data_IF_646872563224
#
_entry.id   IF_646872563224
#
_cell.length_a   1.000
_cell.length_b   1.000
_cell.length_c   1.000
_cell.angle_alpha   90.00
_cell.angle_beta   90.00
_cell.angle_gamma   90.00
#
_symmetry.space_group_name_H-M   'P 1'
#
loop_
_entity.id
_entity.type
_entity.pdbx_description
1 polymer ?
#
# COMPACT_ATOMS: atom_id res chain seq x y z
N UNK A 1 27.60 5.35 -29.34
CA UNK A 1 27.37 3.98 -29.20
C UNK A 1 26.79 3.81 -27.14
N UNK A 2 27.42 5.21 -26.73
CA UNK A 2 26.95 4.32 -25.18
C UNK A 2 24.89 4.90 -24.79
N UNK A 3 24.25 5.31 -25.73
CA UNK A 3 23.15 5.55 -24.96
C UNK A 3 22.66 3.99 -25.23
N UNK A 4 22.89 3.39 -26.17
CA UNK A 4 21.99 2.10 -26.53
C UNK A 4 22.02 1.15 -25.19
N UNK A 5 23.35 0.72 -24.43
CA UNK A 5 23.39 -0.05 -23.38
C UNK A 5 23.02 0.94 -22.21
N UNK A 6 22.43 1.90 -21.96
CA UNK A 6 22.12 2.78 -21.00
C UNK A 6 20.34 2.37 -20.73
N UNK A 7 19.54 2.32 -22.27
CA UNK A 7 18.67 2.16 -22.62
C UNK A 7 17.83 0.66 -22.42
N UNK A 8 18.40 -0.19 -22.70
CA UNK A 8 18.64 -1.59 -22.38
C UNK A 8 18.56 -1.89 -20.77
N UNK A 9 19.82 -1.62 -20.06
CA UNK A 9 19.56 -1.54 -18.56
C UNK A 9 18.55 -1.28 -17.51
N UNK A 10 17.89 0.29 -18.67
CA UNK A 10 17.11 1.13 -17.82
C UNK A 10 15.69 0.56 -18.24
N UNK A 11 15.47 -0.35 -19.56
CA UNK A 11 14.29 -0.87 -19.36
C UNK A 11 14.38 -2.42 -18.95
N UNK A 12 15.33 -3.37 -19.01
CA UNK A 12 15.68 -4.34 -17.93
C UNK A 12 15.00 -4.39 -16.54
N UNK A 13 15.59 -3.23 -16.23
CA UNK A 13 14.81 -2.58 -14.35
C UNK A 13 13.67 -2.70 -14.23
N UNK A 14 13.57 -1.45 -15.26
CA UNK A 14 11.53 -1.20 -15.70
C UNK A 14 10.87 -2.85 -14.99
N UNK A 15 11.12 -3.59 -16.32
CA UNK A 15 10.45 -4.80 -16.54
C UNK A 15 10.48 -5.57 -14.98
N UNK A 16 11.85 -5.73 -14.64
CA UNK A 16 11.69 -6.29 -13.26
C UNK A 16 11.29 -6.11 -12.56
N UNK A 17 11.73 -4.15 -12.12
CA UNK A 17 10.34 -3.63 -11.10
C UNK A 17 8.96 -3.91 -11.14
N UNK A 18 8.47 -3.95 -12.80
CA UNK A 18 7.06 -3.56 -12.50
C UNK A 18 6.31 -5.31 -11.93
N UNK A 19 6.97 -6.18 -12.88
CA UNK A 19 7.16 -7.66 -12.42
C UNK A 19 6.94 -7.71 -10.78
N UNK A 20 7.58 -7.51 -9.95
CA UNK A 20 7.98 -7.40 -8.69
C UNK A 20 6.71 -6.70 -8.00
N UNK A 21 6.57 -5.12 -8.58
CA UNK A 21 5.32 -4.07 -7.98
C UNK A 21 4.00 -5.45 -8.17
N UNK A 22 3.77 -6.21 -9.48
CA UNK A 22 2.68 -6.37 -9.80
C UNK A 22 2.32 -7.69 -8.96
N UNK A 23 3.12 -8.41 -8.63
CA UNK A 23 3.27 -10.06 -8.39
C UNK A 23 3.10 -9.60 -6.73
N UNK A 24 3.47 -8.66 -6.02
CA UNK A 24 3.83 -8.08 -4.90
C UNK A 24 2.17 -7.74 -4.31
N UNK A 25 1.75 -6.61 -5.30
CA UNK A 25 0.33 -6.40 -4.90
C UNK A 25 -1.06 -7.04 -5.09
N UNK A 26 -1.01 -7.74 -6.31
CA UNK A 26 -1.61 -9.27 -6.57
C UNK A 26 -1.61 -10.50 -5.14
N UNK A 27 -0.83 -10.45 -4.64
CA UNK A 27 -0.33 -11.49 -3.51
C UNK A 27 -0.88 -11.00 -2.31
N UNK A 28 -0.34 -10.05 -2.23
CA UNK A 28 -1.48 -8.86 -0.88
C UNK A 28 -2.98 -8.40 -1.19
N UNK A 29 -3.28 -8.15 -2.21
CA UNK A 29 -4.65 -8.12 -2.89
C UNK A 29 -5.52 -10.16 -2.58
N UNK A 30 -4.61 -10.24 -2.59
CA UNK A 30 -4.94 -12.24 -2.58
C UNK A 30 -5.26 -12.64 -0.96
N UNK A 31 -4.24 -12.41 -0.61
CA UNK A 31 -4.43 -12.42 0.99
C UNK A 31 -5.44 -11.54 1.80
N UNK A 32 -5.55 -10.47 1.26
CA UNK A 32 -6.76 -9.08 1.93
C UNK A 32 -8.34 -10.36 1.71
N UNK A 33 -8.41 -10.58 0.40
CA UNK A 33 -9.74 -11.51 0.39
C UNK A 33 -9.90 -12.42 0.87
N UNK A 34 -8.87 -13.20 1.02
CA UNK A 34 -9.02 -14.20 1.37
C UNK A 34 -9.25 -14.40 2.83
N UNK A 35 -8.69 -13.52 3.70
CA UNK A 35 -8.40 -13.34 5.32
C UNK A 35 -10.20 -12.12 5.21
N UNK A 36 -10.36 -11.77 4.53
CA UNK A 36 -11.90 -10.70 5.03
C UNK A 36 -12.50 -11.81 4.27
N UNK A 37 -12.96 -12.82 3.09
CA UNK A 37 -13.64 -13.91 3.04
C UNK A 37 -14.13 -14.94 4.42
N UNK A 38 -12.86 -15.35 5.04
CA UNK A 38 -12.55 -15.99 6.35
C UNK A 38 -13.43 -15.38 7.33
N UNK A 39 -13.26 -14.18 7.45
CA UNK A 39 -13.76 -13.15 8.36
C UNK A 39 -15.58 -13.22 8.18
N UNK A 40 -15.82 -13.15 7.15
CA UNK A 40 -17.44 -12.85 6.70
C UNK A 40 -18.15 -14.69 7.27
N UNK A 41 -17.44 -15.23 7.47
CA UNK A 41 -17.77 -16.76 7.80
C UNK A 41 -17.54 -17.00 9.02
N UNK A 42 -17.22 -16.36 10.01
CA UNK A 42 -17.31 -16.18 11.36
C UNK A 42 -17.60 -14.94 11.57
N UNK A 43 -19.42 -15.12 11.09
CA UNK A 43 -20.43 -14.30 11.54
C UNK A 43 -21.12 -14.41 12.89
N UNK A 44 -20.56 -14.56 14.54
CA UNK A 44 -21.11 -14.99 15.80
C UNK A 44 -20.35 -13.67 16.76
N UNK A 45 -20.22 -12.21 16.38
CA UNK A 45 -20.05 -11.64 17.21
C UNK A 45 -20.60 -10.19 17.12
N UNK A 46 -21.91 -10.36 17.36
CA UNK A 46 -22.84 -9.21 16.73
C UNK A 46 -22.87 -8.06 17.85
N UNK A 47 -21.78 -8.03 19.21
CA UNK A 47 -22.59 -7.61 20.20
C UNK A 47 -21.46 -6.30 21.16
N UNK A 48 -20.27 -5.56 20.07
CA UNK A 48 -19.39 -4.86 20.26
C UNK A 48 -19.58 -3.74 18.95
N UNK A 49 -20.61 -2.55 19.20
CA UNK A 49 -20.76 -2.27 17.55
C UNK A 49 -20.37 -0.68 17.50
N UNK A 50 -19.91 -0.08 18.02
CA UNK A 50 -19.71 0.95 18.30
C UNK A 50 -17.87 1.24 17.59
N UNK A 51 -17.21 0.74 18.76
CA UNK A 51 -16.07 1.05 18.65
C UNK A 51 -15.24 -0.23 17.81
N UNK A 52 -15.58 -1.06 17.09
CA UNK A 52 -15.13 -1.62 16.14
C UNK A 52 -14.95 -1.48 14.64
N UNK A 53 -16.27 -0.60 14.51
CA UNK A 53 -16.26 0.20 13.04
C UNK A 53 -14.90 0.83 12.83
N UNK A 54 -14.49 1.59 13.85
CA UNK A 54 -13.36 2.62 13.31
C UNK A 54 -12.10 1.81 13.02
N UNK A 55 -11.98 0.49 13.27
CA UNK A 55 -10.59 -0.30 13.60
C UNK A 55 -10.48 -0.31 12.22
N UNK A 56 -11.76 -1.14 12.18
CA UNK A 56 -12.29 -2.22 10.76
C UNK A 56 -11.66 -0.76 9.44
N UNK A 57 -12.52 0.70 9.97
CA UNK A 57 -12.32 1.74 8.66
C UNK A 57 -11.05 1.65 8.33
N UNK A 58 -9.99 1.99 9.75
CA UNK A 58 -8.64 2.33 9.73
C UNK A 58 -8.03 1.19 8.84
N UNK A 59 -8.48 -0.35 9.24
CA UNK A 59 -7.10 -1.12 8.27
C UNK A 59 -7.19 -1.15 6.91
N UNK A 60 -9.01 -0.86 6.37
CA UNK A 60 -9.48 -0.53 5.11
C UNK A 60 -9.13 0.48 4.29
N UNK A 61 -8.29 1.99 4.87
CA UNK A 61 -7.80 2.93 4.66
C UNK A 61 -6.23 2.76 4.33
N UNK A 62 -5.35 1.87 5.32
CA UNK A 62 -4.18 1.48 5.28
C UNK A 62 -4.36 0.36 4.09
N UNK A 63 -5.39 -0.65 3.74
CA UNK A 63 -4.42 -1.13 2.67
C UNK A 63 -5.07 -0.57 1.21
N UNK A 64 -6.00 0.44 1.55
CA UNK A 64 -6.26 1.30 0.12
C UNK A 64 -5.01 2.33 -0.27
N UNK A 65 -4.46 2.97 0.69
CA UNK A 65 -3.42 3.22 0.95
C UNK A 65 -1.74 2.44 0.22
N UNK A 66 -1.89 1.49 0.35
CA UNK A 66 -0.83 0.44 0.07
C UNK A 66 -0.91 0.11 -0.96
N UNK A 67 -2.15 -0.26 -1.56
CA UNK A 67 -2.57 -0.09 -3.28
C UNK A 67 -2.56 0.79 -4.09
N UNK A 68 -2.78 2.07 -3.57
CA UNK A 68 -2.22 3.24 -3.97
C UNK A 68 -0.68 3.66 -4.45
N UNK A 69 -0.15 3.67 -3.62
CA UNK A 69 1.43 3.14 -3.78
C UNK A 69 1.75 2.51 -4.82
N UNK A 70 1.37 1.04 -5.30
CA UNK A 70 1.59 0.15 -6.24
C UNK A 70 1.65 1.10 -7.16
N UNK A 71 0.10 1.57 -7.77
CA UNK A 71 -0.45 2.68 -8.88
C UNK A 71 0.77 3.18 -9.05
N UNK A 72 1.15 4.66 -7.79
CA UNK A 72 1.92 5.41 -7.97
C UNK A 72 3.43 5.25 -9.05
N UNK A 73 4.72 3.67 -8.24
CA UNK A 73 5.09 3.52 -8.34
C UNK A 73 5.47 3.05 -9.76
N UNK A 74 4.18 2.20 -10.38
CA UNK A 74 4.03 1.90 -11.39
C UNK A 74 3.72 3.14 -12.36
N UNK A 75 3.70 3.91 -11.94
CA UNK A 75 2.94 5.02 -12.75
C UNK A 75 4.58 5.41 -13.17
N UNK A 76 5.10 6.13 -12.36
CA UNK A 76 6.75 6.58 -12.42
C UNK A 76 7.90 5.42 -12.95
N UNK A 77 8.17 4.11 -13.03
CA UNK A 77 8.38 3.49 -13.76
C UNK A 77 8.48 3.42 -15.45
N UNK A 78 7.23 3.98 -15.75
CA UNK A 78 6.85 4.13 -17.24
C UNK A 78 7.36 5.29 -17.84
N UNK A 79 7.57 6.56 -17.25
CA UNK A 79 8.40 7.62 -17.73
C UNK A 79 9.30 8.08 -16.88
N UNK A 80 10.68 7.72 -16.52
CA UNK A 80 11.68 8.08 -15.42
C UNK A 80 12.60 9.45 -15.86
N UNK A 81 11.49 10.50 -16.25
CA UNK A 81 12.09 11.69 -16.14
C UNK A 81 12.92 12.48 -14.55
N UNK A 82 13.89 13.13 -14.17
CA UNK A 82 14.16 13.69 -13.05
C UNK A 82 12.94 14.37 -12.42
N UNK A 83 12.17 14.76 -13.14
CA UNK A 83 11.01 16.28 -12.64
C UNK A 83 9.72 14.77 -12.43
N UNK A 84 9.88 13.45 -12.67
CA UNK A 84 8.95 12.43 -12.27
C UNK A 84 9.38 11.79 -11.09
N UNK A 85 11.20 12.03 -10.78
CA UNK A 85 11.39 11.69 -9.73
C UNK A 85 11.33 12.48 -8.20
N UNK A 86 11.22 14.05 -8.61
CA UNK A 86 10.64 14.62 -7.64
C UNK A 86 9.10 14.42 -6.93
N UNK A 87 8.42 14.23 -8.16
CA UNK A 87 6.94 14.28 -7.85
C UNK A 87 6.50 12.79 -7.23
N UNK A 88 7.26 11.71 -7.85
CA UNK A 88 7.88 10.59 -6.52
C UNK A 88 7.86 10.65 -5.25
N UNK A 89 8.82 11.43 -5.54
CA UNK A 89 9.50 12.08 -4.03
C UNK A 89 8.83 12.40 -2.79
N UNK A 90 7.58 13.50 -3.65
CA UNK A 90 7.00 14.46 -2.82
C UNK A 90 5.90 13.04 -2.51
N UNK A 91 5.09 12.52 -3.35
CA UNK A 91 4.25 11.16 -2.94
C UNK A 91 4.70 10.40 -2.11
N UNK A 92 5.30 9.71 -2.26
CA UNK A 92 5.79 8.47 -1.07
C UNK A 92 6.08 9.39 0.14
N UNK A 93 6.48 10.92 -0.04
CA UNK A 93 6.60 11.63 1.46
C UNK A 93 5.38 11.78 2.11
N UNK A 94 4.13 12.07 1.71
CA UNK A 94 2.89 12.98 1.85
C UNK A 94 2.15 11.13 2.45
N UNK A 95 2.48 10.47 1.22
CA UNK A 95 1.73 9.06 2.18
C UNK A 95 2.65 8.67 3.33
N UNK A 96 3.77 8.66 3.33
CA UNK A 96 4.69 8.07 4.83
C UNK A 96 3.57 8.63 5.88
N UNK A 97 3.55 10.07 5.72
CA UNK A 97 3.13 10.92 6.85
C UNK A 97 1.89 10.32 7.13
N UNK A 98 0.77 9.96 5.93
CA UNK A 98 -0.83 9.75 6.28
C UNK A 98 -0.34 8.42 6.86
N UNK A 99 -0.13 7.59 6.51
CA UNK A 99 0.13 6.15 7.19
C UNK A 99 0.94 5.79 8.53
N UNK A 100 1.64 6.88 9.11
CA UNK A 100 2.20 7.33 9.95
C UNK A 100 1.28 7.52 11.28
N UNK A 101 0.48 8.64 10.96
CA UNK A 101 -0.94 9.26 11.97
C UNK A 101 -1.63 7.95 11.84
N UNK A 102 -2.46 7.52 10.60
CA UNK A 102 -3.20 6.49 10.89
C UNK A 102 -2.78 5.30 11.90
N UNK A 103 -1.28 4.70 11.31
CA UNK A 103 -1.10 3.46 12.17
C UNK A 103 -0.66 4.07 13.89
N UNK A 104 -0.53 5.12 14.50
CA UNK A 104 -0.28 6.15 15.64
C UNK A 104 -1.92 6.27 16.02
N UNK A 105 -2.85 6.78 15.53
CA UNK A 105 -3.91 6.36 15.85
C UNK A 105 -4.87 5.60 16.30
N UNK A 106 -4.64 4.26 15.71
CA UNK A 106 -4.80 2.84 15.49
C UNK A 106 -4.02 2.21 17.31
N UNK A 107 -2.57 2.38 16.82
CA UNK A 107 -1.82 2.22 18.30
C UNK A 107 -2.13 2.57 19.83
N UNK A 108 -2.86 3.94 19.42
CA UNK A 108 -3.01 4.64 20.83
C UNK A 108 -4.67 4.13 20.76
N UNK A 109 -5.86 3.57 19.86
CA UNK A 109 -6.79 3.15 20.58
C UNK A 109 -6.75 2.21 20.95
N UNK A 110 -5.75 0.64 20.56
CA UNK A 110 -5.18 -0.43 21.52
C UNK A 110 -4.69 -0.40 22.59
N UNK A 111 -4.14 0.83 23.16
CA UNK A 111 -3.30 1.05 24.54
C UNK A 111 -4.30 1.13 25.61
N UNK A 112 -5.41 1.58 25.11
CA UNK A 112 -6.29 2.05 25.90
C UNK A 112 -7.38 0.64 27.20
N UNK A 113 -7.75 0.12 25.16
CA UNK A 113 -8.10 -1.12 26.07
C UNK A 113 -7.31 -2.33 26.54
N UNK A 114 -5.89 -2.45 27.21
CA UNK A 114 -5.12 -2.88 27.52
C UNK A 114 -4.99 -2.61 29.60
N UNK A 115 -5.84 -1.78 29.96
CA UNK A 115 -5.70 -1.21 31.27
C UNK A 115 -7.25 -1.28 31.49
#
# INVERSE_FOLDING_TARGET
MKQGVFNIIAIGISVAGSVIIIYGTLLTLFRFIKTEMRFLHDATAVVVRQERNRSRLSAYLLLGLDFMLAADIIHTIHDPSLNELYVLGLIVAIRSVISFFLMKEIKESVSIHAS
#
